data_IF_346052866753
#
_entry.id   IF_346052866753
#
_cell.length_a   1.000
_cell.length_b   1.000
_cell.length_c   1.000
_cell.angle_alpha   90.00
_cell.angle_beta   90.00
_cell.angle_gamma   90.00
#
_symmetry.space_group_name_H-M   'P 1'
#
loop_
_entity.id
_entity.type
_entity.pdbx_description
1 polymer ?
#
# COMPACT_ATOMS: atom_id res chain seq x y z
N UNK A 1 17.65 19.62 -9.09
CA UNK A 1 17.29 19.11 -7.57
C UNK A 1 16.79 17.87 -7.56
N UNK A 2 17.09 16.75 -7.62
CA UNK A 2 16.15 15.85 -7.35
C UNK A 2 15.05 16.18 -6.28
N UNK A 3 13.67 15.09 -6.51
CA UNK A 3 12.67 15.71 -5.61
C UNK A 3 12.94 15.42 -4.22
N UNK A 4 13.45 14.14 -4.17
CA UNK A 4 14.39 13.49 -2.56
C UNK A 4 14.98 14.75 -2.05
N UNK A 5 16.52 15.43 -2.58
CA UNK A 5 17.17 16.36 -2.29
C UNK A 5 16.53 17.74 -1.64
N UNK A 6 15.49 17.93 -2.54
CA UNK A 6 14.44 19.13 -1.84
C UNK A 6 14.09 18.87 -0.83
N UNK A 7 13.02 17.93 -0.90
CA UNK A 7 12.30 17.44 0.65
C UNK A 7 13.28 16.82 2.05
N UNK A 8 14.65 16.39 1.43
CA UNK A 8 15.69 15.86 2.81
C UNK A 8 16.21 17.47 3.01
N UNK A 9 16.00 18.64 2.34
CA UNK A 9 16.28 20.24 2.76
C UNK A 9 15.46 20.59 3.47
N UNK A 10 14.31 20.59 3.04
CA UNK A 10 12.98 20.71 4.13
C UNK A 10 13.16 20.73 5.50
N UNK A 11 13.40 18.89 5.24
CA UNK A 11 13.30 18.20 6.40
C UNK A 11 14.29 19.28 7.42
N UNK A 12 15.73 19.13 6.91
CA UNK A 12 16.78 19.54 7.93
C UNK A 12 16.55 20.66 8.36
N UNK A 13 15.79 21.67 7.91
CA UNK A 13 15.34 23.07 8.36
C UNK A 13 14.60 23.22 9.12
N UNK A 14 13.83 22.13 8.99
CA UNK A 14 12.75 21.44 10.40
C UNK A 14 14.18 21.49 11.36
N UNK A 15 14.46 20.46 11.64
CA UNK A 15 15.49 20.28 12.63
C UNK A 15 16.35 21.08 12.88
N UNK A 16 16.91 21.76 12.07
CA UNK A 16 17.56 23.11 12.53
C UNK A 16 16.72 23.95 13.55
N UNK A 17 15.62 24.72 12.41
CA UNK A 17 14.69 25.33 13.39
C UNK A 17 14.42 24.55 14.88
N UNK A 18 14.24 23.66 15.11
CA UNK A 18 13.77 23.35 16.39
C UNK A 18 14.51 22.72 17.41
N UNK A 19 15.99 22.57 16.78
CA UNK A 19 17.14 22.54 17.84
C UNK A 19 17.77 24.19 18.31
N UNK A 20 16.84 25.54 17.25
CA UNK A 20 17.43 26.41 17.72
C UNK A 20 16.48 26.81 19.23
N UNK A 21 14.76 26.16 18.82
CA UNK A 21 13.95 26.86 19.58
C UNK A 21 14.38 25.83 20.84
N UNK A 22 14.75 24.70 21.01
CA UNK A 22 15.13 23.70 22.05
C UNK A 22 16.58 24.68 22.81
N UNK A 23 17.09 24.88 21.91
CA UNK A 23 18.99 25.21 22.94
C UNK A 23 19.40 24.35 22.69
N UNK A 24 18.89 23.26 21.27
CA UNK A 24 20.04 22.15 21.17
C UNK A 24 21.05 22.61 20.16
N UNK A 25 22.59 22.25 20.37
CA UNK A 25 23.18 22.64 19.94
C UNK A 25 23.39 21.83 18.00
N UNK A 26 23.33 22.23 16.79
CA UNK A 26 22.76 21.86 15.23
C UNK A 26 23.58 20.87 15.43
N UNK A 27 23.13 19.57 14.93
CA UNK A 27 24.47 18.22 15.01
C UNK A 27 24.79 18.94 13.53
N UNK A 28 26.24 18.39 13.18
CA UNK A 28 26.74 18.32 11.77
C UNK A 28 26.20 17.53 11.29
N UNK A 29 25.41 17.47 10.40
CA UNK A 29 25.23 16.83 9.02
C UNK A 29 25.59 17.22 7.89
N UNK A 30 26.65 16.27 7.33
CA UNK A 30 27.07 16.61 5.82
C UNK A 30 26.04 15.99 5.18
N UNK A 31 26.38 17.15 4.31
CA UNK A 31 25.30 17.51 3.06
C UNK A 31 25.40 15.62 2.28
N UNK A 32 24.52 15.39 1.75
CA UNK A 32 25.05 13.99 1.09
C UNK A 32 25.29 14.81 -0.20
N UNK A 33 26.19 13.89 -0.84
CA UNK A 33 26.49 13.64 -2.38
C UNK A 33 25.54 13.59 -3.39
N UNK A 34 25.44 15.03 -4.66
CA UNK A 34 25.19 15.11 -5.30
C UNK A 34 24.06 13.12 -6.32
N UNK A 35 23.07 12.88 -6.48
CA UNK A 35 22.67 12.10 -6.59
C UNK A 35 23.43 12.36 -8.33
N UNK A 36 24.56 10.81 -8.39
CA UNK A 36 24.80 10.42 -9.95
C UNK A 36 24.29 9.54 -10.79
N UNK A 37 23.19 9.79 -11.78
CA UNK A 37 22.41 8.77 -12.63
C UNK A 37 23.74 8.02 -13.26
N UNK A 38 24.64 8.82 -13.67
CA UNK A 38 25.55 7.42 -14.43
C UNK A 38 25.87 6.27 -14.03
N UNK A 39 24.80 5.93 -13.69
CA UNK A 39 25.12 4.35 -13.62
C UNK A 39 25.61 3.50 -14.74
N UNK A 40 25.99 2.24 -14.72
CA UNK A 40 26.70 1.42 -15.97
C UNK A 40 25.28 0.75 -16.33
N UNK A 41 25.07 1.34 -17.70
CA UNK A 41 23.52 0.21 -18.22
C UNK A 41 23.55 -1.13 -18.57
N UNK A 42 25.11 -1.62 -18.60
CA UNK A 42 25.67 -2.76 -18.56
C UNK A 42 26.67 -3.14 -17.94
N UNK A 43 26.96 -4.71 -17.62
CA UNK A 43 27.95 -5.26 -17.17
C UNK A 43 28.50 -6.44 -17.43
N UNK A 44 29.70 -6.83 -17.25
CA UNK A 44 30.03 -8.04 -17.79
C UNK A 44 29.85 -8.88 -16.35
N UNK A 45 28.97 -10.30 -17.09
CA UNK A 45 28.80 -11.04 -15.43
C UNK A 45 30.00 -12.34 -15.76
N UNK A 46 31.15 -11.98 -16.86
CA UNK A 46 32.02 -13.28 -16.52
C UNK A 46 32.96 -13.24 -15.05
N UNK A 47 33.12 -14.02 -14.57
CA UNK A 47 33.74 -14.05 -12.95
C UNK A 47 32.34 -14.07 -12.21
N UNK A 48 31.12 -13.75 -12.11
CA UNK A 48 30.09 -14.20 -11.36
C UNK A 48 29.81 -15.62 -11.48
N UNK A 49 29.66 -16.19 -10.17
CA UNK A 49 28.50 -17.65 -10.27
C UNK A 49 27.08 -17.35 -9.61
N UNK A 50 26.67 -16.02 -9.53
CA UNK A 50 25.60 -15.88 -9.11
C UNK A 50 24.96 -14.50 -9.33
N UNK A 51 23.67 -14.07 -9.32
CA UNK A 51 23.10 -12.51 -9.57
C UNK A 51 21.82 -12.75 -8.54
N UNK A 52 21.56 -11.83 -8.10
CA UNK A 52 20.65 -11.89 -7.06
C UNK A 52 19.71 -10.70 -7.36
N UNK A 53 18.38 -10.19 -7.29
CA UNK A 53 17.67 -9.92 -7.96
C UNK A 53 17.04 -9.10 -6.32
N UNK A 54 17.68 -7.87 -5.82
CA UNK A 54 16.80 -7.63 -4.53
C UNK A 54 16.16 -6.01 -4.91
N UNK A 55 15.63 -5.83 -6.23
CA UNK A 55 14.86 -4.83 -6.73
C UNK A 55 13.66 -4.71 -6.14
N UNK A 56 13.16 -5.55 -5.47
CA UNK A 56 11.45 -5.86 -5.15
C UNK A 56 10.61 -6.37 -6.11
N UNK A 57 9.53 -6.04 -6.19
CA UNK A 57 8.03 -6.62 -6.92
C UNK A 57 6.89 -5.40 -6.86
N UNK A 58 6.64 -5.77 -8.03
CA UNK A 58 5.59 -4.96 -8.30
C UNK A 58 3.95 -5.57 -8.41
N UNK A 59 2.92 -4.54 -7.70
CA UNK A 59 1.63 -5.58 -7.68
C UNK A 59 0.80 -5.56 -9.44
N UNK A 60 0.64 -7.00 -9.41
CA UNK A 60 -0.29 -7.67 -10.32
C UNK A 60 -1.42 -7.94 -10.15
N UNK A 61 -2.53 -7.32 -9.71
CA UNK A 61 -4.02 -7.20 -9.13
C UNK A 61 -5.13 -7.21 -10.24
N UNK A 62 -4.47 -6.95 -11.20
CA UNK A 62 -5.32 -6.89 -12.48
C UNK A 62 -5.31 -8.33 -13.18
N UNK A 63 -4.14 -8.85 -13.64
CA UNK A 63 -4.68 -10.18 -13.82
C UNK A 63 -4.57 -10.96 -12.92
N UNK A 64 -4.45 -10.84 -12.09
CA UNK A 64 -4.91 -11.99 -10.56
C UNK A 64 -6.49 -11.94 -10.34
N UNK A 65 -6.91 -10.22 -10.11
CA UNK A 65 -8.57 -10.24 -9.99
C UNK A 65 -9.30 -10.34 -11.27
N UNK A 66 -8.50 -9.72 -12.40
CA UNK A 66 -9.31 -9.66 -13.38
C UNK A 66 -10.94 -8.84 -13.51
N UNK A 67 -10.26 -7.13 -12.46
CA UNK A 67 -11.16 -6.43 -12.49
C UNK A 67 -10.56 -5.01 -13.54
N UNK A 68 -10.78 -4.98 -14.73
CA UNK A 68 -10.14 -3.63 -15.34
C UNK A 68 -10.42 -2.46 -14.84
N UNK A 69 -9.63 -1.36 -14.22
CA UNK A 69 -10.03 -0.25 -13.99
C UNK A 69 -9.97 -0.23 -12.28
N UNK A 70 -10.23 -1.33 -11.68
CA UNK A 70 -10.08 -1.14 -10.15
C UNK A 70 -8.39 -1.12 -9.78
N UNK A 71 -7.62 -0.83 -10.62
CA UNK A 71 -5.99 -0.51 -10.48
C UNK A 71 -5.68 0.27 -10.80
N UNK A 72 -4.77 1.57 -10.43
CA UNK A 72 -4.09 2.54 -11.07
C UNK A 72 -2.82 1.70 -12.42
N UNK A 73 -2.53 3.20 -13.14
CA UNK A 73 -1.11 2.77 -13.69
C UNK A 73 -0.09 2.09 -12.93
N UNK A 74 0.05 2.17 -11.75
CA UNK A 74 0.82 1.35 -10.86
C UNK A 74 0.78 -0.01 -10.07
N UNK A 75 -0.14 0.29 -10.83
CA UNK A 75 -0.86 -1.26 -10.48
C UNK A 75 -1.78 -1.43 -8.74
N UNK A 76 -1.63 -0.17 -8.18
CA UNK A 76 -2.26 0.20 -6.85
C UNK A 76 -3.93 -0.22 -7.12
N UNK A 77 -4.66 -0.59 -6.00
CA UNK A 77 -6.29 -0.67 -6.09
C UNK A 77 -6.74 0.96 -6.02
N UNK A 78 -7.35 1.14 -6.49
CA UNK A 78 -8.79 2.44 -6.81
C UNK A 78 -9.53 1.82 -5.61
N UNK A 79 -9.57 2.97 -4.46
CA UNK A 79 -10.34 2.50 -3.26
C UNK A 79 -10.89 4.11 -2.25
N UNK A 80 -11.93 3.84 -1.69
CA UNK A 80 -11.98 4.77 -0.84
C UNK A 80 -12.39 3.27 0.54
N UNK A 81 -11.60 4.15 1.67
CA UNK A 81 -11.34 3.31 2.88
C UNK A 81 -11.16 1.27 2.67
N UNK A 82 -10.52 1.07 1.87
CA UNK A 82 -10.47 -0.02 1.55
C UNK A 82 -11.38 -0.72 0.87
N UNK A 83 -12.14 -0.34 0.18
CA UNK A 83 -13.43 -0.50 -0.61
C UNK A 83 -13.26 -0.11 -2.12
N UNK A 84 -13.61 -0.91 -3.00
CA UNK A 84 -13.37 -0.87 -4.56
C UNK A 84 -14.01 0.25 -4.50
N UNK A 85 -13.75 1.58 -5.16
CA UNK A 85 -14.78 2.61 -6.48
C UNK A 85 -15.69 1.83 -7.10
N UNK A 86 -15.09 0.98 -7.90
CA UNK A 86 -15.51 0.04 -9.13
C UNK A 86 -16.04 -1.11 -9.31
N UNK A 87 -15.73 -1.70 -8.27
CA UNK A 87 -16.93 -3.23 -7.69
C UNK A 87 -16.99 -3.41 -6.33
N UNK A 88 -18.49 -3.50 -6.33
CA UNK A 88 -19.09 -2.85 -5.32
C UNK A 88 -18.98 -5.18 -4.74
N UNK A 89 -18.29 -5.00 -3.43
CA UNK A 89 -17.96 -6.25 -2.51
C UNK A 89 -17.02 -6.41 -2.74
N UNK A 90 -16.21 -5.60 -3.48
CA UNK A 90 -14.26 -5.76 -3.75
C UNK A 90 -13.76 -4.91 -2.38
N UNK A 91 -13.00 -5.58 -2.11
CA UNK A 91 -12.17 -4.78 -0.91
C UNK A 91 -10.85 -5.35 -0.51
N UNK A 92 -9.63 -4.18 -0.13
CA UNK A 92 -8.21 -4.47 -0.28
C UNK A 92 -7.80 -4.54 1.11
N UNK A 93 -6.42 -4.97 1.49
CA UNK A 93 -5.72 -5.29 2.79
C UNK A 93 -4.37 -5.52 2.83
N UNK A 94 -3.43 -4.91 3.28
CA UNK A 94 -2.10 -5.28 3.23
C UNK A 94 -1.67 -4.63 1.81
N UNK A 95 -2.08 -3.67 1.25
CA UNK A 95 -1.26 -3.10 0.32
C UNK A 95 -0.77 -1.92 0.73
N UNK A 96 0.86 -1.58 0.14
CA UNK A 96 1.52 -0.33 0.15
C UNK A 96 0.59 0.73 0.46
N UNK A 97 0.77 1.71 1.32
CA UNK A 97 -0.02 2.56 1.22
C UNK A 97 -1.70 3.45 1.24
N UNK A 98 -2.22 1.89 1.29
CA UNK A 98 -3.80 1.94 1.51
C UNK A 98 -4.35 2.77 1.78
N UNK A 99 -4.49 2.90 3.24
CA UNK A 99 -5.01 3.93 4.05
C UNK A 99 -3.52 4.74 4.79
N UNK A 100 -2.87 3.92 5.32
CA UNK A 100 -1.91 4.54 6.16
C UNK A 100 -0.53 3.85 5.79
N UNK A 101 0.57 4.70 5.84
CA UNK A 101 2.23 4.00 5.57
C UNK A 101 2.34 2.70 5.21
N UNK A 102 1.75 2.34 6.76
CA UNK A 102 1.78 0.83 7.66
C UNK A 102 1.01 -0.22 7.08
N UNK A 103 -0.12 0.04 6.24
CA UNK A 103 -0.97 -0.89 5.60
C UNK A 103 -0.47 -1.97 5.36
N UNK A 104 0.82 -2.32 4.65
CA UNK A 104 1.46 -3.44 4.16
C UNK A 104 2.20 -4.27 5.14
N UNK A 105 2.05 -3.64 6.42
CA UNK A 105 3.24 -4.18 7.48
C UNK A 105 2.42 -5.11 8.71
N UNK A 106 3.11 -5.86 9.12
CA UNK A 106 2.38 -6.63 10.22
C UNK A 106 1.74 -5.99 11.04
N UNK A 107 2.09 -4.79 12.06
CA UNK A 107 2.11 -4.04 12.71
C UNK A 107 0.77 -2.99 12.12
N UNK A 108 0.63 -2.81 11.76
CA UNK A 108 -0.66 -1.92 10.78
C UNK A 108 -1.93 -2.43 9.44
N UNK A 109 -1.29 -3.81 9.27
CA UNK A 109 -2.49 -4.29 8.57
C UNK A 109 -3.84 -4.71 9.28
N UNK A 110 -3.86 -4.63 10.28
CA UNK A 110 -5.00 -4.96 11.59
C UNK A 110 -6.08 -3.73 11.49
N UNK A 111 -5.47 -3.04 11.34
CA UNK A 111 -6.83 -1.76 11.85
C UNK A 111 -7.12 -1.30 10.20
N UNK A 112 -6.60 -1.91 8.62
CA UNK A 112 -7.47 -1.98 7.31
C UNK A 112 -8.10 -3.08 8.13
N UNK A 113 -7.30 -4.46 7.57
CA UNK A 113 -8.75 -5.84 8.48
C UNK A 113 -9.87 -5.57 8.75
N UNK A 114 -9.81 -4.64 10.00
CA UNK A 114 -11.05 -4.24 10.84
C UNK A 114 -12.26 -3.73 10.58
N UNK A 115 -11.85 -2.62 9.60
CA UNK A 115 -12.49 -1.81 8.76
C UNK A 115 -13.41 -2.76 7.59
N UNK A 116 -12.50 -3.64 6.95
CA UNK A 116 -13.04 -4.55 5.68
C UNK A 116 -13.89 -5.46 6.70
N UNK A 117 -13.75 -6.07 7.70
CA UNK A 117 -14.43 -7.34 7.95
C UNK A 117 -15.84 -6.66 8.45
N UNK A 118 -15.82 -5.23 9.48
CA UNK A 118 -16.96 -4.31 9.38
C UNK A 118 -18.05 -4.13 8.48
N UNK A 119 -17.32 -3.73 7.51
CA UNK A 119 -17.87 -3.32 6.36
C UNK A 119 -18.98 -4.55 5.45
N UNK A 120 -18.07 -5.68 5.67
CA UNK A 120 -18.53 -7.03 5.24
C UNK A 120 -19.80 -7.19 5.77
N UNK A 121 -19.57 -7.33 7.58
CA UNK A 121 -20.64 -7.83 8.37
C UNK A 121 -22.20 -6.77 8.27
N UNK A 122 -21.49 -5.53 7.97
CA UNK A 122 -23.10 -4.51 7.67
C UNK A 122 -23.64 -5.07 6.40
N UNK A 123 -22.68 -5.19 5.86
CA UNK A 123 -23.73 -5.56 4.07
C UNK A 123 -24.08 -6.84 4.15
N UNK A 124 -23.90 -7.86 4.64
CA UNK A 124 -24.64 -9.32 4.80
C UNK A 124 -25.95 -8.85 5.83
N UNK A 125 -25.77 -8.12 6.61
CA UNK A 125 -27.11 -8.02 8.17
C UNK A 125 -28.12 -7.01 6.94
N UNK A 126 -27.30 -5.96 5.99
CA UNK A 126 -28.27 -5.73 4.99
C UNK A 126 -29.43 -6.41 3.94
N UNK A 127 -28.44 -7.62 3.91
CA UNK A 127 -29.58 -8.08 2.40
C UNK A 127 -30.08 -9.62 2.76
N UNK A 128 -30.04 -9.93 4.44
CA UNK A 128 -31.25 -10.88 4.68
C UNK A 128 -31.97 -10.24 5.60
N UNK A 129 -31.76 -8.48 5.52
CA UNK A 129 -32.95 -7.53 6.09
C UNK A 129 -33.95 -6.98 5.03
N UNK A 130 -33.46 -7.41 3.65
CA UNK A 130 -34.17 -6.99 2.37
C UNK A 130 -34.76 -8.01 1.36
N UNK A 131 -34.85 -9.23 2.56
CA UNK A 131 -35.05 -10.48 1.97
C UNK A 131 -36.61 -10.66 2.50
N UNK A 132 -37.85 -10.33 2.28
CA UNK A 132 -38.74 -10.58 3.36
C UNK A 132 -39.71 -11.83 2.90
N UNK A 133 -39.08 -12.79 2.13
CA UNK A 133 -39.64 -14.21 1.46
C UNK A 133 -39.08 -14.98 1.90
N UNK A 134 -37.98 -14.97 2.88
CA UNK A 134 -37.11 -16.13 3.76
C UNK A 134 -37.61 -16.74 4.60
N UNK A 135 -38.87 -17.85 4.15
CA UNK A 135 -39.70 -18.45 4.85
C UNK A 135 -40.00 -19.86 3.83
N UNK A 136 -39.67 -21.04 4.30
CA UNK A 136 -39.83 -22.16 3.32
C UNK A 136 -38.85 -22.81 2.45
N UNK A 137 -37.57 -23.53 2.57
CA UNK A 137 -38.26 -25.13 2.89
C UNK A 137 -37.15 -25.89 2.80
N UNK A 138 -37.01 -27.07 4.14
CA UNK A 138 -36.11 -27.89 4.62
C UNK A 138 -35.87 -28.75 3.09
N UNK A 139 -34.82 -28.73 2.67
CA UNK A 139 -34.79 -30.00 1.08
C UNK A 139 -33.03 -29.80 0.62
N UNK A 140 -32.58 -30.58 1.54
CA UNK A 140 -31.24 -31.75 1.42
C UNK A 140 -31.04 -32.57 2.66
N UNK A 141 -31.96 -33.55 2.13
CA UNK A 141 -32.03 -34.99 2.58
C UNK A 141 -32.39 -35.62 1.52
N UNK A 142 -31.45 -36.45 1.22
CA UNK A 142 -31.19 -37.09 -0.26
C UNK A 142 -31.17 -36.82 -1.46
N UNK A 143 -30.09 -36.76 -1.96
CA UNK A 143 -29.49 -38.25 -2.72
C UNK A 143 -27.89 -38.71 -2.34
#
# INVERSE_FOLDING_TARGET
MAWADQRNGMLMDKFRKLAAERGIAPAEIPEPDPFDAGAPEEVDLTGFGSIIFTSGFRPDYESWVGCPGAFDEYGFPVHEDCASTILQGLYFVGVHFLRKRKSSLLIGVGEDAAIVADKIAHAHTSKERSDPEGLTLDRFARV
#
